data_IF_951439810669
#
_entry.id   IF_951439810669
#
_cell.length_a   1.000
_cell.length_b   1.000
_cell.length_c   1.000
_cell.angle_alpha   90.00
_cell.angle_beta   90.00
_cell.angle_gamma   90.00
#
_symmetry.space_group_name_H-M   'P 1'
#
loop_
_entity.id
_entity.type
_entity.pdbx_description
1 polymer ?
#
# COMPACT_ATOMS: atom_id res chain seq x y z
N UNK A 1 20.46 11.27 -2.61
CA UNK A 1 19.04 11.46 -3.72
C UNK A 1 19.62 12.26 -4.59
N UNK A 2 19.81 11.89 -5.87
CA UNK A 2 20.23 12.45 -7.28
C UNK A 2 20.01 14.19 -7.23
N UNK A 3 20.47 15.03 -7.33
CA UNK A 3 19.77 16.49 -7.58
C UNK A 3 18.95 16.72 -8.52
N UNK A 4 18.48 15.75 -9.51
CA UNK A 4 17.37 15.65 -10.32
C UNK A 4 17.16 14.16 -10.84
N UNK A 5 16.08 13.64 -10.04
CA UNK A 5 15.31 12.40 -10.02
C UNK A 5 15.12 12.11 -11.84
N UNK A 6 15.48 10.72 -12.00
CA UNK A 6 15.24 10.36 -13.72
C UNK A 6 13.31 10.95 -14.09
N UNK A 7 12.93 11.42 -15.20
CA UNK A 7 10.94 11.34 -15.49
C UNK A 7 10.62 9.81 -15.03
N UNK A 8 9.84 10.09 -13.87
CA UNK A 8 8.89 8.76 -14.09
C UNK A 8 7.18 8.93 -14.09
N UNK A 9 6.80 8.33 -14.02
CA UNK A 9 4.82 8.77 -13.87
C UNK A 9 4.60 8.82 -12.27
N UNK A 10 5.15 7.62 -11.53
CA UNK A 10 5.38 7.78 -10.00
C UNK A 10 6.66 7.84 -9.15
N UNK A 11 6.46 7.83 -7.97
CA UNK A 11 7.96 7.12 -6.97
C UNK A 11 7.26 7.50 -5.86
N UNK A 12 8.26 6.71 -4.97
CA UNK A 12 8.02 6.38 -3.62
C UNK A 12 8.69 7.15 -2.52
N UNK A 13 8.59 8.22 -1.93
CA UNK A 13 9.51 8.95 -0.90
C UNK A 13 9.15 8.64 0.88
N UNK A 14 10.38 8.17 1.31
CA UNK A 14 10.33 7.80 3.01
C UNK A 14 10.53 9.43 3.02
N UNK A 15 9.46 10.15 4.10
CA UNK A 15 9.64 11.48 5.00
C UNK A 15 10.90 11.55 6.12
N UNK A 16 11.02 11.84 6.74
CA UNK A 16 12.01 12.00 7.77
C UNK A 16 11.27 13.57 8.44
N UNK A 17 10.92 13.47 9.61
CA UNK A 17 10.57 14.66 10.48
C UNK A 17 12.08 15.87 10.51
N UNK A 18 11.50 17.22 10.16
CA UNK A 18 13.08 18.15 10.11
C UNK A 18 14.07 18.28 8.92
N UNK A 19 13.47 17.12 7.78
CA UNK A 19 14.27 16.93 7.26
C UNK A 19 13.65 17.25 5.63
N UNK A 20 13.76 18.14 4.95
CA UNK A 20 12.77 18.46 3.63
C UNK A 20 14.42 17.34 3.07
N UNK A 21 13.22 16.88 1.16
CA UNK A 21 14.45 16.21 0.34
C UNK A 21 14.03 17.12 -1.02
N UNK A 22 14.91 17.80 -1.52
CA UNK A 22 14.62 18.41 -2.39
C UNK A 22 14.24 18.07 -3.95
N UNK A 23 14.47 16.62 -3.83
CA UNK A 23 14.51 16.25 -5.02
C UNK A 23 12.63 15.40 -5.02
N UNK A 24 12.01 15.74 -3.98
CA UNK A 24 10.55 15.41 -3.96
C UNK A 24 9.85 16.66 -4.87
N UNK A 25 10.16 17.38 -4.13
CA UNK A 25 9.29 19.11 -5.28
C UNK A 25 9.86 19.26 -6.34
N UNK A 26 10.95 18.87 -6.61
CA UNK A 26 11.40 18.73 -8.49
C UNK A 26 10.85 17.91 -9.24
N UNK A 27 10.71 16.74 -8.86
CA UNK A 27 9.89 15.43 -9.23
C UNK A 27 8.65 15.28 -9.44
N UNK A 28 8.08 16.48 -8.45
CA UNK A 28 6.45 16.44 -8.34
C UNK A 28 6.22 17.56 -9.32
N UNK A 29 6.99 18.99 -9.32
CA UNK A 29 7.21 20.10 -10.40
C UNK A 29 6.90 19.23 -12.05
N UNK A 30 7.91 18.03 -11.88
CA UNK A 30 7.47 17.35 -13.46
C UNK A 30 7.22 16.48 -13.59
N UNK A 31 5.99 16.31 -13.21
CA UNK A 31 4.48 15.28 -13.14
C UNK A 31 4.18 14.24 -12.56
N UNK A 32 5.83 14.03 -11.63
CA UNK A 32 5.76 12.51 -11.14
C UNK A 32 5.13 12.46 -10.10
N UNK A 33 3.76 11.35 -9.74
CA UNK A 33 3.29 11.69 -8.59
C UNK A 33 4.00 10.89 -7.29
N UNK A 34 4.06 11.63 -6.33
CA UNK A 34 5.32 11.34 -4.90
C UNK A 34 4.14 10.77 -3.85
N UNK A 35 4.17 9.31 -3.67
CA UNK A 35 3.47 8.42 -2.63
C UNK A 35 4.75 8.82 -1.64
N UNK A 36 3.94 9.14 -0.09
CA UNK A 36 5.05 8.79 0.96
C UNK A 36 4.58 8.09 1.86
N UNK A 37 5.94 7.72 2.55
CA UNK A 37 5.51 6.75 3.92
C UNK A 37 6.18 7.76 4.49
N UNK A 38 6.11 7.13 5.88
CA UNK A 38 7.40 7.55 7.06
C UNK A 38 7.28 6.40 7.88
N UNK A 39 8.63 6.49 8.14
CA UNK A 39 9.32 5.63 9.31
C UNK A 39 8.85 6.63 10.55
N UNK A 40 9.38 4.80 11.61
CA UNK A 40 8.66 5.22 12.89
C UNK A 40 9.93 6.86 13.35
N UNK A 41 8.95 7.84 14.00
CA UNK A 41 9.70 8.86 14.27
C UNK A 41 10.51 8.90 15.96
N UNK A 42 11.72 8.20 15.88
CA UNK A 42 12.44 8.23 17.30
C UNK A 42 12.31 9.27 18.39
N UNK A 43 12.08 10.65 17.21
CA UNK A 43 12.42 11.36 18.40
C UNK A 43 11.17 12.01 19.06
N UNK A 44 9.71 11.04 18.60
CA UNK A 44 8.39 10.74 19.70
C UNK A 44 7.97 12.85 19.41
N UNK A 45 8.76 13.25 18.71
CA UNK A 45 8.11 14.67 18.32
C UNK A 45 6.35 14.74 17.30
N UNK A 46 6.59 14.27 16.73
CA UNK A 46 5.25 13.66 15.88
C UNK A 46 4.45 15.14 14.80
N UNK A 47 5.56 16.02 14.54
CA UNK A 47 5.13 16.83 14.29
C UNK A 47 4.59 16.85 12.99
N UNK A 48 3.64 17.31 12.04
CA UNK A 48 2.99 17.44 11.16
C UNK A 48 3.81 18.49 10.14
N UNK A 49 4.03 19.69 11.00
CA UNK A 49 4.89 20.59 10.11
C UNK A 49 6.41 20.25 10.15
N UNK A 50 6.76 19.36 10.73
CA UNK A 50 8.11 18.35 10.49
C UNK A 50 8.03 17.87 9.15
N UNK A 51 6.66 17.43 8.73
CA UNK A 51 6.66 16.51 7.38
C UNK A 51 6.65 17.92 5.84
N UNK A 52 6.94 18.49 5.88
CA UNK A 52 7.07 19.83 5.40
C UNK A 52 7.28 19.58 3.74
N UNK A 53 7.32 18.31 3.05
CA UNK A 53 7.86 17.54 1.66
C UNK A 53 5.77 17.16 1.90
N UNK A 54 5.18 16.89 2.41
CA UNK A 54 4.14 16.32 2.32
C UNK A 54 3.22 16.95 1.08
N UNK A 55 3.14 18.62 1.22
CA UNK A 55 2.52 19.75 0.39
C UNK A 55 2.50 18.90 -1.08
N UNK A 56 3.81 18.25 -1.56
CA UNK A 56 4.30 18.36 -3.05
C UNK A 56 3.86 16.39 -3.30
N UNK A 57 3.49 16.07 -2.19
CA UNK A 57 2.88 14.46 -2.35
C UNK A 57 1.54 14.57 -2.95
N UNK A 58 1.41 13.47 -3.39
CA UNK A 58 0.14 12.75 -4.23
C UNK A 58 -0.89 11.93 -2.72
N UNK A 59 0.01 11.12 -2.19
CA UNK A 59 -0.51 10.56 -1.35
C UNK A 59 0.53 10.01 -0.05
N UNK A 60 -0.31 10.10 1.02
CA UNK A 60 0.18 9.87 2.19
C UNK A 60 0.19 8.42 2.64
N UNK A 61 0.58 7.63 3.33
CA UNK A 61 0.33 6.13 3.54
C UNK A 61 1.02 5.75 4.99
N UNK A 62 0.39 6.35 6.15
CA UNK A 62 0.91 5.69 7.23
C UNK A 62 0.03 4.42 7.84
N UNK A 63 0.88 4.38 8.75
CA UNK A 63 -0.20 3.20 9.68
C UNK A 63 -1.08 3.84 10.75
N UNK A 64 -2.10 3.41 11.51
CA UNK A 64 -3.24 4.37 12.21
C UNK A 64 -2.26 4.58 13.57
N UNK A 65 -1.37 4.52 13.71
CA UNK A 65 -0.75 4.84 15.53
C UNK A 65 0.10 5.68 15.09
N UNK A 66 1.05 5.62 13.68
CA UNK A 66 1.49 7.17 13.06
C UNK A 66 0.37 8.04 12.42
N UNK A 67 -0.05 7.92 12.17
CA UNK A 67 -1.42 8.63 11.40
C UNK A 67 -2.48 9.37 12.77
N UNK A 68 -2.63 8.77 13.93
CA UNK A 68 -2.71 9.24 15.21
C UNK A 68 -2.23 10.00 15.97
N UNK A 69 -0.81 9.90 15.92
CA UNK A 69 0.05 10.82 16.74
C UNK A 69 0.57 11.94 16.23
N UNK A 70 0.50 11.48 14.57
CA UNK A 70 0.54 12.88 13.92
C UNK A 70 -0.55 14.25 13.98
N UNK A 71 -1.56 13.56 14.24
CA UNK A 71 -2.51 14.18 13.97
C UNK A 71 -3.62 14.52 15.80
N UNK A 72 -2.63 13.74 16.59
CA UNK A 72 -3.13 14.04 17.74
C UNK A 72 -4.59 13.44 18.34
N UNK A 73 -5.19 12.49 17.12
CA UNK A 73 -6.21 11.99 17.14
C UNK A 73 -6.46 10.72 17.57
N UNK A 74 -7.41 10.43 18.19
CA UNK A 74 -7.98 8.66 19.14
C UNK A 74 -8.94 7.87 17.93
N UNK A 75 -8.98 8.26 16.44
CA UNK A 75 -9.86 7.70 15.76
C UNK A 75 -8.78 7.98 14.49
N UNK A 76 -8.77 6.36 13.81
CA UNK A 76 -7.46 6.59 12.73
C UNK A 76 -8.22 7.06 11.49
N UNK A 77 -9.99 6.95 11.45
CA UNK A 77 -10.56 7.87 9.87
C UNK A 77 -10.44 9.28 10.25
N UNK A 78 -10.53 9.38 11.59
CA UNK A 78 -10.64 11.20 11.84
C UNK A 78 -9.25 11.27 11.21
N UNK A 79 -8.39 10.13 12.18
CA UNK A 79 -6.57 10.94 11.44
C UNK A 79 -6.48 11.32 9.97
N UNK A 80 -7.09 10.10 9.34
CA UNK A 80 -7.11 10.65 7.54
C UNK A 80 -7.70 11.28 6.92
N UNK A 81 -8.79 11.75 7.50
CA UNK A 81 -9.77 13.21 7.70
C UNK A 81 -8.39 14.43 8.09
N UNK A 82 -7.68 14.34 8.83
CA UNK A 82 -7.10 15.37 9.41
C UNK A 82 -5.87 15.71 8.46
N UNK A 83 -5.13 14.46 7.83
CA UNK A 83 -4.12 14.50 7.18
C UNK A 83 -4.55 15.14 5.42
N UNK A 84 -5.37 15.00 5.21
CA UNK A 84 -5.81 15.46 3.75
C UNK A 84 -6.18 17.25 4.18
N UNK A 85 -5.62 17.86 5.32
CA UNK A 85 -5.01 19.14 4.94
C UNK A 85 -3.65 19.29 4.51
N UNK A 86 -2.82 18.50 4.71
CA UNK A 86 -1.57 18.49 3.91
C UNK A 86 -1.34 18.04 2.81
N UNK A 87 -2.08 16.51 2.53
CA UNK A 87 -1.54 15.27 1.30
C UNK A 87 -3.24 15.69 0.83
N UNK A 88 -3.04 15.27 -1.02
CA UNK A 88 -4.55 14.96 -1.35
C UNK A 88 -5.31 13.84 -0.95
N UNK A 89 -4.78 12.93 -0.80
CA UNK A 89 -5.16 11.72 -0.39
C UNK A 89 -4.32 11.05 0.78
N UNK A 90 -5.08 10.52 1.56
CA UNK A 90 -5.09 9.89 2.56
C UNK A 90 -5.09 8.24 3.02
N UNK A 91 -4.28 7.62 3.36
CA UNK A 91 -4.21 6.36 3.31
C UNK A 91 -4.11 5.73 4.59
N UNK A 92 -5.01 5.32 5.68
CA UNK A 92 -4.20 4.82 6.84
C UNK A 92 -4.52 3.47 7.04
N UNK A 93 -3.35 2.45 7.26
CA UNK A 93 -3.45 1.35 7.73
C UNK A 93 -3.93 0.57 8.71
N UNK A 94 -4.55 -0.10 9.02
CA UNK A 94 -5.50 -0.68 10.29
C UNK A 94 -4.77 -1.82 10.70
N UNK A 95 -3.85 -2.28 10.44
CA UNK A 95 -3.22 -3.98 10.41
C UNK A 95 -4.54 -5.08 9.99
N UNK A 96 -4.53 -5.83 11.03
CA UNK A 96 -6.06 -7.07 10.74
C UNK A 96 -7.04 -6.70 10.69
N UNK A 97 -7.60 -5.38 10.62
CA UNK A 97 -8.77 -4.77 10.18
C UNK A 97 -9.31 -3.70 9.25
N UNK A 98 -7.77 -3.92 8.22
CA UNK A 98 -7.68 -3.54 6.98
C UNK A 98 -7.31 -1.85 6.27
N UNK A 99 -8.05 -1.46 5.58
CA UNK A 99 -7.15 -0.02 5.65
C UNK A 99 -8.51 0.44 5.46
N UNK A 100 -8.29 2.32 5.43
CA UNK A 100 -9.73 3.42 5.10
C UNK A 100 -8.38 4.19 4.61
N UNK A 101 -9.14 4.68 3.68
CA UNK A 101 -8.28 6.11 2.73
C UNK A 101 -9.59 6.76 2.68
N UNK A 102 -9.39 8.64 2.16
CA UNK A 102 -9.57 9.82 1.92
C UNK A 102 -9.24 10.52 1.00
N UNK A 103 -9.68 10.50 -0.25
CA UNK A 103 -9.57 11.50 -1.33
C UNK A 103 -10.30 12.92 -1.05
N UNK A 104 -9.52 14.04 -0.94
CA UNK A 104 -10.29 15.06 -0.56
C UNK A 104 -10.32 15.86 -2.09
N UNK A 105 -9.85 15.64 -3.22
CA UNK A 105 -10.23 16.00 -3.98
C UNK A 105 -11.59 15.24 -4.99
N UNK A 106 -11.59 14.17 -4.98
CA UNK A 106 -12.82 13.59 -5.77
C UNK A 106 -13.73 13.68 -4.23
N UNK A 107 -13.29 13.54 -2.80
CA UNK A 107 -14.99 13.64 -1.69
C UNK A 107 -14.78 12.00 -1.50
N UNK A 108 -14.13 11.40 -1.88
CA UNK A 108 -14.43 9.85 -1.92
C UNK A 108 -13.75 9.14 -0.47
N UNK A 109 -14.36 8.07 0.01
CA UNK A 109 -13.76 7.58 1.24
C UNK A 109 -13.99 6.53 0.95
N UNK A 110 -12.64 5.61 1.18
CA UNK A 110 -12.79 3.98 1.06
C UNK A 110 -12.40 3.05 2.90
N UNK A 111 -13.09 2.34 2.63
CA UNK A 111 -13.06 1.27 4.11
C UNK A 111 -13.13 -0.45 2.55
N UNK A 112 -11.81 -1.02 3.42
CA UNK A 112 -11.52 -2.15 3.05
C UNK A 112 -10.76 -3.07 3.86
N UNK A 113 -11.77 -4.01 4.21
CA UNK A 113 -11.51 -4.83 5.40
C UNK A 113 -10.28 -5.73 4.76
N UNK A 114 -9.08 -6.14 6.05
CA UNK A 114 -8.28 -7.10 5.88
C UNK A 114 -8.48 -8.21 5.02
N UNK A 115 -7.36 -8.97 4.38
CA UNK A 115 -7.92 -10.26 3.97
C UNK A 115 -6.82 -11.12 4.87
N UNK A 116 -7.95 -12.31 5.36
CA UNK A 116 -7.34 -13.17 6.12
C UNK A 116 -6.40 -13.88 5.74
N UNK A 117 -5.37 -14.46 6.48
CA UNK A 117 -4.40 -15.01 5.26
C UNK A 117 -3.18 -15.53 6.92
N UNK A 118 -2.72 -16.79 6.59
CA UNK A 118 -1.76 -17.38 7.35
C UNK A 118 -0.77 -16.27 7.20
N UNK A 119 0.04 -15.35 8.22
CA UNK A 119 1.31 -14.78 7.70
C UNK A 119 2.35 -15.74 8.07
N UNK A 120 3.44 -15.53 7.45
CA UNK A 120 4.63 -16.07 7.89
C UNK A 120 6.07 -15.60 7.60
N UNK A 121 5.72 -14.03 7.41
CA UNK A 121 6.76 -13.10 7.27
C UNK A 121 6.33 -11.80 6.75
N UNK A 122 6.05 -10.77 8.15
CA UNK A 122 5.44 -9.32 7.60
C UNK A 122 6.48 -8.17 7.32
N UNK A 123 7.57 -8.84 7.08
CA UNK A 123 8.70 -7.88 6.15
C UNK A 123 7.88 -7.34 5.04
N UNK A 124 8.40 -6.33 4.63
CA UNK A 124 8.01 -5.46 3.48
C UNK A 124 6.50 -5.22 2.98
N UNK A 125 5.36 -5.93 3.76
CA UNK A 125 4.71 -5.63 3.38
C UNK A 125 3.67 -4.25 3.12
N UNK A 126 4.44 -3.43 4.25
CA UNK A 126 3.91 -2.00 3.57
C UNK A 126 4.69 -1.43 2.33
N UNK A 127 5.82 -1.85 1.62
CA UNK A 127 6.24 -1.36 0.63
C UNK A 127 5.15 -2.32 -0.42
N UNK A 128 4.94 -3.24 -0.26
CA UNK A 128 3.85 -4.12 -1.28
C UNK A 128 2.59 -3.07 -1.19
N UNK A 129 1.93 -3.02 0.00
CA UNK A 129 0.78 -2.16 0.20
C UNK A 129 0.66 -0.98 -1.01
N UNK A 130 1.74 -0.01 -0.59
CA UNK A 130 2.26 0.94 -1.07
C UNK A 130 2.02 0.85 -2.82
N UNK A 131 3.02 0.01 -3.15
CA UNK A 131 3.29 -0.57 -4.56
C UNK A 131 1.81 -0.89 -5.70
N UNK A 132 1.12 -1.53 -4.66
CA UNK A 132 -0.70 -1.76 -4.99
C UNK A 132 -1.60 -0.76 -5.13
N UNK A 133 -1.19 0.00 -4.26
CA UNK A 133 -1.73 1.27 -4.34
C UNK A 133 -1.25 2.33 -5.35
N UNK A 134 -0.03 2.43 -5.89
CA UNK A 134 0.40 3.18 -7.14
C UNK A 134 -0.16 2.45 -8.20
N UNK A 135 -0.30 1.15 -8.22
CA UNK A 135 -0.42 0.85 -9.80
C UNK A 135 -1.87 0.84 -9.79
N UNK A 136 -3.13 0.91 -8.74
CA UNK A 136 -4.47 1.38 -8.81
C UNK A 136 -4.58 2.87 -9.34
N UNK A 137 -3.79 3.23 -8.66
CA UNK A 137 -3.30 5.09 -8.97
C UNK A 137 -3.00 5.25 -10.43
N UNK A 138 -2.50 4.72 -10.99
CA UNK A 138 -1.75 4.91 -12.10
C UNK A 138 -2.83 4.26 -13.31
N UNK A 139 -3.87 3.35 -12.77
CA UNK A 139 -4.68 2.62 -13.78
C UNK A 139 -5.58 3.64 -13.68
N UNK A 140 -5.85 4.00 -12.91
CA UNK A 140 -6.83 5.70 -13.07
C UNK A 140 -8.50 4.52 -12.10
N UNK A 141 -7.96 4.19 -11.38
CA UNK A 141 -9.22 2.86 -10.32
C UNK A 141 -10.07 4.27 -9.53
N UNK A 142 -11.28 3.55 -8.94
CA UNK A 142 -11.60 4.20 -8.07
C UNK A 142 -10.92 4.18 -6.75
N UNK A 143 -11.17 4.97 -5.73
CA UNK A 143 -10.60 4.85 -4.36
C UNK A 143 -11.03 3.48 -3.85
N UNK A 144 -11.45 3.17 -3.95
CA UNK A 144 -12.11 1.72 -3.20
C UNK A 144 -11.56 0.46 -4.07
N UNK A 145 -11.02 0.66 -5.08
CA UNK A 145 -10.52 -0.20 -6.04
C UNK A 145 -8.90 -0.53 -5.60
N UNK A 146 -8.60 0.92 -6.10
CA UNK A 146 -6.96 1.21 -5.21
C UNK A 146 -6.88 0.35 -4.20
N UNK A 147 -7.64 0.89 -3.27
CA UNK A 147 -6.96 -0.11 -1.62
C UNK A 147 -7.62 -0.94 -1.77
N UNK A 148 -8.27 -2.15 -2.08
CA UNK A 148 -8.51 -3.27 -2.21
C UNK A 148 -7.27 -4.10 -2.82
N UNK A 149 -6.66 -3.76 -4.52
CA UNK A 149 -5.49 -4.25 -4.98
C UNK A 149 -4.23 -4.23 -3.82
N UNK A 150 -4.19 -2.52 -3.23
CA UNK A 150 -3.19 -2.45 -2.00
C UNK A 150 -3.25 -3.66 -0.75
N UNK A 151 -4.58 -4.13 -0.22
CA UNK A 151 -4.60 -5.17 0.59
C UNK A 151 -4.39 -6.20 -0.01
N UNK A 152 -4.87 -6.69 -0.86
CA UNK A 152 -4.76 -7.96 -1.73
C UNK A 152 -3.05 -8.57 -1.71
N UNK A 153 -1.81 -6.96 -2.31
CA UNK A 153 -1.33 -7.30 -2.55
C UNK A 153 -0.30 -7.50 -1.43
N UNK A 154 -0.05 -6.81 -0.20
CA UNK A 154 0.39 -6.80 1.22
C UNK A 154 -0.32 -8.19 1.59
N UNK A 155 -1.57 -8.92 1.70
CA UNK A 155 -1.98 -9.98 2.27
C UNK A 155 -1.30 -10.90 1.53
N UNK A 156 -1.01 -11.71 0.08
CA UNK A 156 -0.48 -11.83 -0.43
C UNK A 156 1.37 -12.60 -0.37
N UNK A 157 1.97 -11.33 0.39
CA UNK A 157 2.94 -11.20 0.03
C UNK A 157 3.51 -11.92 1.50
N UNK A 158 2.66 -11.54 2.89
CA UNK A 158 3.05 -12.19 4.19
C UNK A 158 3.25 -13.78 3.79
N UNK A 159 2.21 -14.30 3.16
CA UNK A 159 2.61 -15.64 3.22
C UNK A 159 3.75 -16.36 2.41
N UNK A 160 4.79 -15.59 2.34
CA UNK A 160 6.29 -16.02 1.45
C UNK A 160 7.06 -15.11 2.38
N UNK A 161 8.29 -15.99 2.48
CA UNK A 161 9.42 -15.17 2.99
C UNK A 161 9.99 -14.28 1.64
N UNK A 162 10.75 -13.39 2.18
CA UNK A 162 11.56 -12.69 1.51
C UNK A 162 11.03 -11.27 1.26
N UNK A 163 10.28 -10.47 2.11
CA UNK A 163 10.41 -8.64 2.39
C UNK A 163 9.22 -8.48 0.82
N UNK A 164 9.76 -7.35 0.22
CA UNK A 164 9.13 -6.86 -0.86
C UNK A 164 9.32 -7.87 -2.46
N UNK A 165 9.91 -8.56 -2.00
CA UNK A 165 10.47 -9.69 -3.36
C UNK A 165 9.54 -10.56 -3.18
N UNK A 166 8.42 -10.50 -2.31
CA UNK A 166 7.24 -11.76 -1.81
C UNK A 166 6.13 -10.87 -2.45
N UNK A 167 6.05 -9.61 -3.31
CA UNK A 167 5.28 -9.19 -3.75
C UNK A 167 4.69 -9.97 -4.86
N UNK A 168 3.26 -10.14 -5.18
CA UNK A 168 2.54 -11.44 -6.30
C UNK A 168 2.83 -10.53 -7.48
N UNK A 169 2.91 -11.72 -8.36
CA UNK A 169 2.09 -11.17 -9.88
C UNK A 169 0.12 -11.30 -10.20
N UNK A 170 0.59 -10.69 -11.54
CA UNK A 170 -1.20 -11.09 -11.90
C UNK A 170 -1.34 -12.72 -11.88
N UNK A 171 -0.40 -13.75 -11.87
CA UNK A 171 -0.73 -14.51 -11.85
C UNK A 171 -1.04 -15.65 -10.35
N UNK A 172 -0.80 -15.04 -9.41
CA UNK A 172 -0.90 -14.97 -7.52
C UNK A 172 -2.76 -14.28 -7.47
N UNK A 173 -2.75 -13.69 -8.06
CA UNK A 173 -3.75 -12.39 -7.73
C UNK A 173 -5.12 -13.70 -8.23
N UNK A 174 -4.45 -14.08 -10.07
CA UNK A 174 -5.71 -14.38 -10.18
C UNK A 174 -5.90 -16.21 -10.17
N UNK A 175 -5.17 -16.82 -9.37
CA UNK A 175 -5.20 -17.99 -8.90
C UNK A 175 -6.02 -17.71 -7.49
N UNK A 176 -5.58 -16.43 -6.55
CA UNK A 176 -6.60 -16.26 -5.09
C UNK A 176 -7.95 -15.83 -6.03
N UNK A 177 -8.46 -15.19 -7.10
CA UNK A 177 -9.41 -14.77 -6.86
C UNK A 177 -10.68 -15.49 -7.39
N UNK A 178 -9.91 -16.48 -8.68
CA UNK A 178 -10.62 -18.14 -8.36
C UNK A 178 -10.97 -18.35 -7.53
N UNK A 179 -10.04 -18.72 -6.68
CA UNK A 179 -10.38 -20.11 -5.66
C UNK A 179 -11.25 -19.21 -4.30
N UNK A 180 -11.36 -17.91 -4.43
CA UNK A 180 -12.45 -17.08 -3.89
C UNK A 180 -13.33 -17.41 -4.08
N UNK A 181 -13.93 -16.96 -5.61
CA UNK A 181 -15.16 -17.44 -5.91
C UNK A 181 -15.53 -18.96 -5.93
N UNK A 182 -14.53 -19.79 -5.88
CA UNK A 182 -15.05 -20.93 -5.79
C UNK A 182 -15.32 -21.73 -4.28
N UNK A 183 -15.99 -21.24 -3.20
CA UNK A 183 -15.98 -20.79 -2.25
C UNK A 183 -17.24 -20.68 -1.71
N UNK A 184 -18.17 -21.70 -1.16
CA UNK A 184 -20.20 -21.14 -1.18
C UNK A 184 -19.63 -20.85 0.57
N UNK A 185 -19.01 -20.45 0.81
CA UNK A 185 -18.87 -19.61 2.30
C UNK A 185 -18.84 -17.88 1.99
N UNK A 186 -18.20 -17.31 1.02
CA UNK A 186 -18.15 -16.27 0.68
C UNK A 186 -19.42 -15.53 1.26
N UNK A 187 -18.62 -14.15 1.99
CA UNK A 187 -19.64 -13.03 1.78
C UNK A 187 -19.54 -12.26 0.34
N UNK A 188 -21.19 -12.54 0.13
CA UNK A 188 -21.05 -11.74 -1.12
C UNK A 188 -20.63 -9.93 -1.61
N UNK A 189 -20.70 -9.62 -0.13
CA UNK A 189 -20.38 -7.65 -0.32
C UNK A 189 -18.59 -8.26 -0.67
N UNK A 190 -17.90 -8.72 0.06
CA UNK A 190 -16.61 -9.30 -0.31
C UNK A 190 -16.26 -9.54 -1.71
N UNK A 191 -16.71 -10.63 -2.19
CA UNK A 191 -16.61 -10.41 -3.50
C UNK A 191 -16.95 -9.67 -4.81
N UNK A 192 -17.87 -8.68 -4.26
CA UNK A 192 -18.32 -7.82 -5.08
C UNK A 192 -17.19 -6.44 -4.80
N UNK A 193 -16.54 -6.49 -3.62
CA UNK A 193 -15.27 -5.59 -3.64
C UNK A 193 -13.94 -5.90 -4.48
N UNK A 194 -13.51 -7.03 -5.00
CA UNK A 194 -13.23 -7.81 -6.04
C UNK A 194 -13.31 -7.58 -7.34
N UNK A 195 -15.01 -7.53 -7.76
CA UNK A 195 -15.02 -7.82 -8.87
C UNK A 195 -14.36 -7.27 -9.92
N UNK A 196 -13.69 -5.80 -9.20
CA UNK A 196 -12.88 -5.36 -10.54
C UNK A 196 -11.68 -5.92 -11.27
N UNK A 197 -11.32 -7.23 -10.35
CA UNK A 197 -10.46 -8.09 -10.85
C UNK A 197 -10.63 -8.63 -11.59
N UNK A 198 -11.72 -9.14 -12.26
CA UNK A 198 -12.13 -9.85 -13.73
C UNK A 198 -11.83 -9.52 -15.25
N UNK A 199 -12.05 -8.27 -15.31
CA UNK A 199 -11.24 -7.22 -16.73
C UNK A 199 -9.92 -7.48 -16.73
N UNK A 200 -9.28 -8.03 -15.55
CA UNK A 200 -7.89 -7.88 -15.09
C UNK A 200 -6.89 -9.23 -15.39
N UNK A 201 -7.38 -10.07 -14.80
CA UNK A 201 -7.18 -11.78 -14.83
C UNK A 201 -7.28 -11.80 -16.04
N UNK A 202 -6.02 -12.48 -17.03
CA UNK A 202 -6.28 -13.30 -18.00
C UNK A 202 -6.46 -15.00 -17.59
N UNK A 203 -7.43 -15.08 -18.76
CA UNK A 203 -8.22 -16.09 -18.67
C UNK A 203 -7.25 -16.94 -18.64
N UNK A 204 -5.99 -17.48 -19.53
CA UNK A 204 -4.63 -18.18 -19.33
C UNK A 204 -4.01 -17.85 -18.51
N UNK A 205 -3.60 -18.34 -17.33
CA UNK A 205 -2.56 -18.43 -16.59
C UNK A 205 -1.38 -18.95 -16.88
N UNK A 206 -0.85 -19.02 -17.50
CA UNK A 206 0.27 -20.16 -18.18
C UNK A 206 1.51 -20.89 -16.78
N UNK A 207 1.75 -19.77 -16.06
CA UNK A 207 1.93 -20.20 -14.60
C UNK A 207 1.27 -20.95 -13.44
N UNK A 208 1.34 -22.24 -12.94
CA UNK A 208 1.12 -22.77 -11.57
C UNK A 208 1.15 -22.03 -10.30
N UNK A 209 0.16 -22.04 -9.45
CA UNK A 209 0.14 -21.63 -7.89
C UNK A 209 0.51 -22.93 -7.01
N UNK A 210 1.31 -22.12 -5.78
CA UNK A 210 2.21 -21.72 -5.92
C UNK A 210 3.56 -21.65 -6.42
N UNK A 211 4.24 -20.22 -7.01
CA UNK A 211 5.13 -20.31 -7.16
C UNK A 211 6.08 -20.58 -6.35
N UNK A 212 6.54 -21.45 -6.96
CA UNK A 212 8.05 -21.35 -6.32
C UNK A 212 9.23 -20.24 -6.39
N UNK A 213 9.10 -19.49 -5.44
CA UNK A 213 10.22 -18.30 -5.47
C UNK A 213 11.79 -18.74 -5.43
N UNK A 214 12.59 -17.99 -5.55
CA UNK A 214 13.97 -18.20 -5.06
C UNK A 214 14.03 -17.89 -3.73
N UNK A 215 14.50 -18.99 -2.63
CA UNK A 215 14.65 -19.46 -1.56
C UNK A 215 16.28 -18.36 -1.47
N UNK A 216 16.21 -17.41 -0.26
CA UNK A 216 17.50 -16.92 -0.25
C UNK A 216 18.28 -17.01 -0.09
N UNK A 217 19.75 -17.32 -0.76
CA UNK A 217 20.54 -18.41 -0.62
C UNK A 217 21.37 -18.18 0.56
N UNK A 218 21.01 -17.72 1.40
CA UNK A 218 21.69 -17.94 2.81
C UNK A 218 21.40 -19.32 3.51
N UNK A 219 22.10 -19.86 3.29
CA UNK A 219 21.92 -21.69 3.62
C UNK A 219 21.47 -21.67 5.53
N UNK A 220 20.06 -22.13 5.46
CA UNK A 220 20.01 -23.34 6.68
C UNK A 220 19.97 -24.70 6.27
N UNK A 221 20.85 -25.00 6.34
CA UNK A 221 21.07 -26.66 6.38
C UNK A 221 19.78 -27.16 7.29
N UNK A 222 18.52 -28.44 6.68
CA UNK A 222 18.01 -28.83 7.27
C UNK A 222 18.78 -29.67 7.94
N UNK A 223 18.84 -29.83 9.10
CA UNK A 223 19.55 -30.76 10.03
C UNK A 223 17.87 -32.05 9.87
N UNK A 224 18.09 -33.11 9.37
CA UNK A 224 17.67 -34.29 9.58
C UNK A 224 16.99 -34.43 10.45
#
# INVERSE_FOLDING_TARGET
APDCPPPARAAVASLTPGRRAPWIAQAARKGTRIFADVGWDDTGAWDLAGLADLEHCEAFLPNAEEAMRYTGSTCPKAAAHALTEHVPVAVVTLGAEGAYAVDRRTGETAEVPAIAVEALDPTGAGDVFVAGFVTGTLAGWPLADRLALAGLTAALSVQEFGGSLSAPGWSEIGAWWRRVQSLDTQNPAALRRYAFLDPLIPTHLDRPWPLRRAVPTIGFGRNT
#
